data_IF_719356998486
#
_entry.id   IF_719356998486
#
_cell.length_a   1.000
_cell.length_b   1.000
_cell.length_c   1.000
_cell.angle_alpha   90.00
_cell.angle_beta   90.00
_cell.angle_gamma   90.00
#
_symmetry.space_group_name_H-M   'P 1'
#
loop_
_entity.id
_entity.type
_entity.pdbx_description
1 polymer ?
#
# COMPACT_ATOMS: atom_id res chain seq x y z
N UNK A 1 -11.04 1.61 -8.81
CA UNK A 1 -10.52 1.25 -10.43
C UNK A 1 -10.28 2.30 -10.95
N UNK A 2 -8.54 2.31 -11.75
CA UNK A 2 -7.85 3.46 -12.03
C UNK A 2 -7.76 2.83 -13.70
N UNK A 3 -8.26 3.78 -14.50
CA UNK A 3 -8.32 3.60 -16.29
C UNK A 3 -7.29 4.59 -16.86
N UNK A 4 -6.87 3.63 -17.81
CA UNK A 4 -5.69 4.85 -18.56
C UNK A 4 -6.20 4.78 -19.85
N UNK A 5 -5.31 4.94 -20.75
CA UNK A 5 -5.74 5.77 -22.54
C UNK A 5 -4.52 5.17 -22.75
N UNK A 6 -4.78 4.16 -23.84
CA UNK A 6 -3.30 3.67 -24.63
C UNK A 6 -2.31 4.99 -24.39
N UNK A 7 -0.79 5.20 -25.24
CA UNK A 7 0.02 5.78 -25.85
C UNK A 7 -0.95 6.38 -26.76
N UNK A 8 -0.30 7.68 -27.92
CA UNK A 8 -0.56 8.04 -29.36
C UNK A 8 -2.23 8.02 -29.49
N UNK A 9 -3.12 8.10 -28.70
CA UNK A 9 -4.44 8.39 -28.83
C UNK A 9 -4.65 9.98 -28.38
N UNK A 10 -5.47 10.61 -29.33
CA UNK A 10 -6.05 11.73 -28.85
C UNK A 10 -6.97 11.72 -28.10
N UNK A 11 -7.22 12.67 -27.34
CA UNK A 11 -8.04 12.96 -26.08
C UNK A 11 -9.76 12.92 -26.72
N UNK A 12 -10.72 12.67 -25.78
CA UNK A 12 -11.91 11.94 -26.13
C UNK A 12 -12.16 10.57 -26.65
N UNK A 13 -13.34 10.15 -27.07
CA UNK A 13 -13.71 9.01 -27.60
C UNK A 13 -14.15 7.92 -26.21
N UNK A 14 -14.67 8.07 -24.99
CA UNK A 14 -14.96 8.28 -23.90
C UNK A 14 -14.06 7.56 -23.01
N UNK A 15 -14.30 6.81 -21.86
CA UNK A 15 -13.17 6.34 -20.57
C UNK A 15 -12.43 5.13 -21.62
N UNK A 16 -11.23 4.94 -20.60
CA UNK A 16 -10.04 4.02 -21.03
C UNK A 16 -10.63 2.31 -20.09
N UNK A 17 -9.96 1.25 -20.65
CA UNK A 17 -9.33 0.25 -19.73
C UNK A 17 -9.28 0.37 -18.48
N UNK A 18 -9.85 -0.73 -17.57
CA UNK A 18 -9.31 -0.67 -16.31
C UNK A 18 -7.58 -0.97 -16.20
N UNK A 19 -6.53 -0.36 -15.50
CA UNK A 19 -5.32 -0.58 -15.71
C UNK A 19 -4.55 -1.54 -14.42
N UNK A 20 -5.24 -0.77 -13.23
CA UNK A 20 -5.01 -1.39 -11.73
C UNK A 20 -5.92 -1.03 -10.91
N UNK A 21 -5.73 -1.67 -9.70
CA UNK A 21 -6.56 -1.99 -8.31
C UNK A 21 -5.88 -0.77 -7.41
N UNK A 22 -6.81 0.11 -6.26
CA UNK A 22 -6.01 0.69 -5.50
C UNK A 22 -6.85 0.22 -4.18
N UNK A 23 -6.18 0.30 -2.94
CA UNK A 23 -6.87 0.85 -1.57
C UNK A 23 -6.83 2.20 -1.42
N UNK A 24 -7.53 2.66 -0.72
CA UNK A 24 -7.52 3.97 -0.35
C UNK A 24 -7.18 4.20 1.26
N UNK A 25 -6.05 4.23 1.17
CA UNK A 25 -5.23 4.67 2.71
C UNK A 25 -4.88 6.05 2.60
N UNK A 26 -5.66 6.26 4.36
CA UNK A 26 -5.23 7.40 4.92
C UNK A 26 -4.05 7.35 6.69
N UNK A 27 -3.84 8.59 6.74
CA UNK A 27 -2.58 8.38 7.74
C UNK A 27 -3.42 7.39 8.96
N UNK A 28 -2.81 6.78 10.23
CA UNK A 28 -2.91 6.16 11.25
C UNK A 28 -3.65 4.83 10.67
N UNK A 29 -4.09 4.45 9.26
CA UNK A 29 -4.22 3.10 8.66
C UNK A 29 -3.24 2.29 9.29
N UNK A 30 -4.04 1.14 10.06
CA UNK A 30 -3.17 0.11 9.98
C UNK A 30 -3.22 -0.85 8.71
N UNK A 31 -1.84 -1.18 7.84
CA UNK A 31 -1.77 -1.88 6.60
C UNK A 31 -1.71 -3.46 6.82
N UNK A 32 -0.88 -4.09 7.89
CA UNK A 32 -0.34 -5.46 7.98
C UNK A 32 -0.20 -5.45 9.72
N UNK A 33 -0.91 -7.06 9.70
CA UNK A 33 -0.25 -7.16 11.26
C UNK A 33 0.43 -8.59 11.33
N UNK A 34 0.89 -8.81 12.02
CA UNK A 34 2.15 -9.62 12.14
C UNK A 34 2.04 -10.40 13.77
N UNK A 35 2.08 -12.07 13.75
CA UNK A 35 1.92 -13.21 14.85
C UNK A 35 2.83 -14.06 14.90
N UNK A 36 3.54 -14.42 16.19
CA UNK A 36 3.88 -15.88 16.27
C UNK A 36 5.52 -15.71 15.70
N UNK A 37 6.23 -14.26 15.96
CA UNK A 37 7.05 -14.38 15.78
C UNK A 37 8.06 -13.32 16.86
N UNK A 38 9.19 -13.34 16.82
CA UNK A 38 9.84 -11.95 17.49
C UNK A 38 9.94 -11.09 17.34
N UNK A 39 9.79 -10.50 18.19
CA UNK A 39 9.84 -8.54 17.72
C UNK A 39 11.19 -7.78 16.82
N UNK A 40 12.01 -8.79 16.97
CA UNK A 40 13.42 -8.54 15.85
C UNK A 40 12.98 -9.21 14.59
N UNK A 41 12.47 -9.83 14.30
CA UNK A 41 12.09 -10.43 12.62
C UNK A 41 11.37 -9.75 12.41
N UNK A 42 9.86 -9.24 13.11
CA UNK A 42 9.09 -8.77 12.78
C UNK A 42 9.27 -6.98 12.18
N UNK A 43 10.28 -6.67 13.26
CA UNK A 43 10.35 -5.15 12.91
C UNK A 43 11.72 -5.23 11.61
N UNK A 44 12.50 -6.13 11.36
CA UNK A 44 13.27 -6.23 10.07
C UNK A 44 12.35 -6.67 9.32
N UNK A 45 11.03 -7.71 8.69
CA UNK A 45 10.35 -7.75 7.91
C UNK A 45 9.70 -6.41 7.53
N UNK A 46 8.57 -5.31 8.49
CA UNK A 46 8.83 -4.31 8.59
C UNK A 46 9.38 -3.60 7.77
N UNK A 47 10.87 -3.20 8.28
CA UNK A 47 11.48 -2.61 7.73
C UNK A 47 11.45 -2.61 6.49
N UNK A 48 11.72 -3.84 6.14
CA UNK A 48 11.69 -4.30 4.23
C UNK A 48 11.09 -3.88 3.64
N UNK A 49 9.51 -4.41 3.73
CA UNK A 49 8.17 -3.97 3.70
C UNK A 49 8.20 -2.69 3.73
N UNK A 50 8.13 -1.88 4.47
CA UNK A 50 7.97 -0.06 4.20
C UNK A 50 9.29 0.69 3.32
N UNK A 51 9.76 -0.17 2.57
CA UNK A 51 10.74 0.48 1.66
C UNK A 51 9.81 0.17 0.51
N UNK A 52 9.43 -0.19 0.26
CA UNK A 52 8.28 -0.96 -1.09
C UNK A 52 7.16 -0.01 -1.34
N UNK A 53 6.75 0.87 -0.07
CA UNK A 53 5.43 1.49 -0.11
C UNK A 53 5.69 2.58 -0.56
N UNK A 54 4.72 3.60 -1.24
CA UNK A 54 4.86 4.39 -1.68
C UNK A 54 4.53 5.50 -0.44
N UNK A 55 4.40 5.16 0.98
CA UNK A 55 3.76 5.64 2.38
C UNK A 55 5.01 6.10 2.95
N UNK A 56 5.32 6.64 4.28
CA UNK A 56 5.87 6.21 5.08
C UNK A 56 5.15 5.54 6.31
N UNK A 57 5.66 4.60 6.72
CA UNK A 57 4.95 3.97 8.21
C UNK A 57 5.52 3.79 8.82
N UNK A 58 4.82 3.33 10.23
CA UNK A 58 5.51 3.30 11.74
C UNK A 58 5.42 1.85 11.99
N UNK A 59 6.13 1.49 12.74
CA UNK A 59 6.00 0.06 13.38
C UNK A 59 5.28 0.45 15.16
N UNK A 60 4.50 -0.69 14.91
CA UNK A 60 3.20 -0.42 16.24
C UNK A 60 3.36 -1.55 16.60
N UNK A 61 3.57 -1.86 18.58
CA UNK A 61 3.01 -2.91 19.27
C UNK A 61 1.70 -2.60 19.75
N UNK A 62 0.88 -3.87 19.73
CA UNK A 62 -0.38 -3.73 21.07
C UNK A 62 0.26 -3.64 22.32
N UNK A 63 -0.35 -2.37 22.68
CA UNK A 63 -0.28 -2.20 23.74
C UNK A 63 -1.72 -2.18 24.60
N UNK A 64 -1.59 -3.61 25.74
CA UNK A 64 -2.83 -3.14 26.31
C UNK A 64 -2.49 -2.37 27.78
N UNK A 65 -3.19 -1.66 27.73
CA UNK A 65 -3.24 -1.14 28.89
C UNK A 65 -4.09 -1.50 29.96
#
# INVERSE_FOLDING_TARGET
>A
PITSKPLEVRQGKGKGNVEYWVANVQPGRMLYEMEGVSEEIAREAFRLGAAKLPVKTTFVTRAIL
#
